data_IF_888016149544
#
_entry.id   IF_888016149544
#
_cell.length_a   1.000
_cell.length_b   1.000
_cell.length_c   1.000
_cell.angle_alpha   90.00
_cell.angle_beta   90.00
_cell.angle_gamma   90.00
#
_symmetry.space_group_name_H-M   'P 1'
#
loop_
_entity.id
_entity.type
_entity.pdbx_description
1 polymer ?
#
# COMPACT_ATOMS: atom_id res chain seq x y z
N UNK A 1 43.48 46.38 -75.67
CA UNK A 1 43.66 46.26 -74.34
C UNK A 1 42.52 45.78 -72.98
N UNK A 2 41.93 44.47 -73.22
CA UNK A 2 41.54 44.10 -72.24
C UNK A 2 41.73 42.55 -71.66
N UNK A 3 41.70 42.71 -70.30
CA UNK A 3 42.34 42.15 -69.20
C UNK A 3 41.05 40.71 -68.98
N UNK A 4 41.16 39.99 -69.55
CA UNK A 4 40.35 38.65 -68.79
C UNK A 4 40.74 38.08 -67.45
N UNK A 5 39.87 38.80 -66.41
CA UNK A 5 40.38 38.20 -65.30
C UNK A 5 39.08 36.54 -64.99
N UNK A 6 39.94 35.65 -64.97
CA UNK A 6 39.04 34.38 -64.62
C UNK A 6 39.05 34.04 -63.18
N UNK A 7 37.38 34.13 -62.80
CA UNK A 7 37.82 33.90 -61.41
C UNK A 7 37.65 31.83 -61.65
N UNK A 8 37.91 31.70 -60.00
CA UNK A 8 37.56 30.30 -59.60
C UNK A 8 36.58 29.59 -58.96
N UNK A 9 36.12 28.69 -59.21
CA UNK A 9 34.87 28.24 -58.71
C UNK A 9 34.85 28.00 -57.21
N UNK A 10 33.77 27.56 -56.38
CA UNK A 10 33.93 27.13 -55.00
C UNK A 10 33.90 25.54 -55.38
N UNK A 11 34.72 25.15 -54.31
CA UNK A 11 34.76 23.55 -53.98
C UNK A 11 33.49 23.34 -52.94
N UNK A 12 32.47 22.82 -52.85
CA UNK A 12 31.27 22.34 -52.53
C UNK A 12 31.88 21.47 -51.50
N UNK A 13 32.27 21.82 -50.31
CA UNK A 13 32.45 20.23 -49.28
C UNK A 13 30.79 20.12 -48.67
N UNK A 14 31.07 18.62 -48.73
CA UNK A 14 29.88 18.04 -48.14
C UNK A 14 30.18 17.68 -46.73
N UNK A 15 29.15 18.48 -45.73
CA UNK A 15 29.62 17.59 -44.59
C UNK A 15 28.75 16.92 -44.31
N UNK A 16 29.06 15.78 -43.78
CA UNK A 16 27.82 14.77 -43.79
C UNK A 16 27.84 14.41 -41.87
N UNK A 17 26.82 15.34 -41.08
CA UNK A 17 26.92 14.98 -40.28
C UNK A 17 26.03 13.24 -39.66
N UNK A 18 27.03 12.80 -38.68
CA UNK A 18 26.94 11.51 -38.55
C UNK A 18 25.61 12.28 -37.20
N UNK A 19 24.57 11.37 -37.24
CA UNK A 19 23.56 11.49 -35.80
C UNK A 19 24.08 10.23 -35.01
N UNK A 20 24.87 10.35 -34.33
CA UNK A 20 25.54 9.40 -33.19
C UNK A 20 23.98 9.23 -32.04
N UNK A 21 23.06 8.83 -31.86
CA UNK A 21 21.68 8.54 -31.53
C UNK A 21 22.42 7.70 -29.88
N UNK A 22 22.86 8.51 -29.39
CA UNK A 22 22.84 8.20 -27.62
C UNK A 22 21.98 7.15 -27.12
N UNK A 23 21.49 6.41 -27.29
CA UNK A 23 20.45 5.50 -26.32
C UNK A 23 20.96 5.63 -24.85
N UNK A 24 20.47 6.79 -24.65
CA UNK A 24 20.62 7.10 -22.67
C UNK A 24 20.15 5.45 -22.06
N UNK A 25 20.86 4.59 -21.27
CA UNK A 25 20.92 3.33 -20.58
C UNK A 25 19.36 3.74 -19.68
N UNK A 26 18.26 2.71 -19.54
CA UNK A 26 17.03 2.94 -19.16
C UNK A 26 17.80 2.96 -17.13
N UNK A 27 17.51 4.06 -16.68
CA UNK A 27 18.08 4.11 -15.20
C UNK A 27 16.90 2.59 -14.56
N UNK A 28 17.95 2.33 -13.51
CA UNK A 28 17.01 0.96 -13.03
C UNK A 28 15.96 1.21 -12.40
N UNK A 29 14.95 1.11 -13.00
CA UNK A 29 13.90 0.91 -11.80
C UNK A 29 13.63 0.55 -10.61
N UNK A 30 14.54 2.25 -9.44
CA UNK A 30 14.30 1.60 -8.09
C UNK A 30 12.60 0.72 -7.51
N UNK A 31 13.34 -0.12 -6.83
CA UNK A 31 12.42 -1.17 -6.29
C UNK A 31 11.47 -0.49 -5.12
N UNK A 32 11.93 0.51 -4.63
CA UNK A 32 11.55 1.40 -3.40
C UNK A 32 10.77 2.39 -3.72
N UNK A 33 10.52 2.90 -5.02
CA UNK A 33 9.27 4.11 -5.33
C UNK A 33 7.91 3.50 -4.71
N UNK A 34 7.57 3.63 -3.33
CA UNK A 34 7.09 3.21 -2.56
C UNK A 34 5.76 3.95 -3.29
N UNK A 35 4.45 3.14 -3.65
CA UNK A 35 3.24 3.19 -4.70
C UNK A 35 2.81 4.58 -3.20
N UNK A 36 2.83 5.72 -3.31
CA UNK A 36 2.57 7.10 -2.65
C UNK A 36 0.65 6.66 -2.05
N UNK A 37 0.56 6.26 -3.57
CA UNK A 37 -1.01 6.24 -3.84
C UNK A 37 -2.01 4.58 -3.03
N UNK A 38 -0.92 4.42 -2.31
CA UNK A 38 -1.67 2.52 -1.51
C UNK A 38 -1.40 3.48 -0.23
N UNK A 39 -3.09 3.15 0.18
CA UNK A 39 -3.54 3.07 1.67
C UNK A 39 -2.52 1.96 2.28
N UNK A 40 -1.74 2.71 3.55
CA UNK A 40 -0.76 1.80 4.37
C UNK A 40 -1.05 2.27 5.89
N UNK A 41 -0.42 1.77 7.04
CA UNK A 41 -0.37 1.71 8.19
C UNK A 41 0.87 1.53 8.43
N UNK A 42 1.85 2.11 9.28
CA UNK A 42 3.22 1.20 9.93
C UNK A 42 3.85 0.42 8.82
N UNK A 43 3.64 0.56 7.09
CA UNK A 43 4.10 -0.52 6.65
C UNK A 43 3.12 -1.58 6.01
N UNK A 44 2.25 -1.70 6.61
CA UNK A 44 1.05 -2.74 6.58
C UNK A 44 0.07 -1.90 5.12
N UNK A 45 -0.43 -2.93 4.43
CA UNK A 45 -1.18 -2.33 2.95
C UNK A 45 -2.23 -3.96 2.39
N UNK A 46 -2.90 -3.46 2.36
CA UNK A 46 -3.58 -4.58 1.79
C UNK A 46 -3.68 -4.55 0.52
N UNK A 47 -2.93 -6.24 -0.21
CA UNK A 47 -2.84 -6.28 -1.11
C UNK A 47 -1.99 -6.63 -1.28
N UNK A 48 -0.85 -6.89 -0.26
CA UNK A 48 0.33 -7.36 0.50
C UNK A 48 0.04 -8.77 0.22
N UNK A 49 1.70 -9.72 -0.28
CA UNK A 49 1.27 -11.38 -0.13
C UNK A 49 1.46 -11.29 1.80
N UNK A 50 1.03 -12.95 1.68
CA UNK A 50 1.24 -13.02 3.29
C UNK A 50 2.76 -13.14 3.48
N UNK A 51 3.73 -13.65 3.00
CA UNK A 51 5.10 -13.72 3.23
C UNK A 51 5.94 -12.54 3.34
N UNK A 52 5.06 -11.17 2.86
CA UNK A 52 5.61 -9.84 3.08
C UNK A 52 5.32 -9.27 4.30
N UNK A 53 4.11 -9.60 5.16
CA UNK A 53 3.69 -9.43 5.85
C UNK A 53 4.12 -10.11 7.27
N UNK A 54 4.71 -11.31 6.75
CA UNK A 54 5.58 -12.08 8.34
C UNK A 54 6.83 -11.49 8.12
N UNK A 55 7.38 -11.14 6.84
CA UNK A 55 8.63 -10.42 6.82
C UNK A 55 8.71 -8.91 7.74
N UNK A 56 7.45 -8.20 7.85
CA UNK A 56 6.98 -7.09 7.69
C UNK A 56 7.05 -7.00 9.74
N UNK A 57 5.89 -7.79 10.09
CA UNK A 57 5.79 -8.31 11.13
C UNK A 57 7.30 -8.64 12.21
N UNK A 58 7.71 -9.63 11.41
CA UNK A 58 9.25 -9.88 12.12
C UNK A 58 10.31 -8.53 12.52
N UNK A 59 10.09 -7.85 11.64
CA UNK A 59 10.94 -6.51 11.58
C UNK A 59 10.53 -5.74 12.63
N UNK A 60 9.58 -5.95 13.08
CA UNK A 60 8.48 -5.13 14.00
C UNK A 60 8.92 -5.75 15.24
N UNK A 61 9.30 -7.00 15.45
CA UNK A 61 9.74 -7.56 17.04
C UNK A 61 7.95 -8.27 17.08
N UNK A 62 7.42 -9.01 16.04
CA UNK A 62 5.99 -9.27 16.05
C UNK A 62 6.77 -11.01 16.06
N UNK A 63 5.69 -11.75 16.38
CA UNK A 63 5.66 -13.67 16.18
C UNK A 63 5.37 -13.61 14.86
N UNK A 64 5.20 -15.36 14.97
CA UNK A 64 5.15 -15.57 13.24
C UNK A 64 3.46 -15.19 12.99
N UNK A 65 3.56 -14.59 11.60
CA UNK A 65 2.08 -15.10 11.07
C UNK A 65 1.04 -16.60 11.17
N UNK A 66 0.68 -16.58 12.40
CA UNK A 66 -0.18 -17.91 11.53
C UNK A 66 -1.72 -18.04 11.47
N UNK A 67 -1.54 -18.59 10.44
CA UNK A 67 -2.70 -19.07 9.35
C UNK A 67 -3.36 -20.14 9.33
N UNK A 68 -4.86 -20.36 9.33
CA UNK A 68 -5.66 -21.49 9.49
C UNK A 68 -6.79 -21.10 8.27
N UNK A 69 -6.89 -22.07 7.01
CA UNK A 69 -7.24 -22.09 6.20
C UNK A 69 -8.97 -22.44 6.24
N UNK A 70 -9.89 -21.41 5.34
CA UNK A 70 -11.29 -21.60 6.03
C UNK A 70 -11.69 -22.72 5.64
N UNK A 71 -12.62 -23.46 6.45
CA UNK A 71 -13.47 -25.05 5.57
C UNK A 71 -13.98 -24.47 4.70
N UNK A 72 -14.70 -23.27 4.34
CA UNK A 72 -15.71 -23.61 3.34
C UNK A 72 -15.25 -22.65 2.02
N UNK A 73 -13.74 -22.40 2.05
CA UNK A 73 -12.90 -22.13 1.04
C UNK A 73 -11.56 -21.75 1.00
N UNK A 74 -10.95 -23.13 0.67
CA UNK A 74 -9.40 -23.12 0.92
C UNK A 74 -8.24 -22.35 0.57
N UNK A 75 -9.12 -21.31 -0.40
CA UNK A 75 -8.38 -20.38 -0.63
C UNK A 75 -8.13 -19.03 0.48
N UNK A 76 -9.33 -19.06 1.48
CA UNK A 76 -9.29 -18.05 2.11
C UNK A 76 -8.53 -18.69 3.39
N UNK A 77 -7.59 -17.40 3.84
CA UNK A 77 -6.69 -17.97 4.87
C UNK A 77 -6.59 -16.81 6.17
N UNK A 78 -7.07 -17.15 7.59
CA UNK A 78 -6.90 -16.85 8.06
C UNK A 78 -5.97 -16.15 9.56
N UNK A 79 -5.46 -15.28 9.19
CA UNK A 79 -3.90 -15.02 10.10
C UNK A 79 -4.21 -14.59 11.12
N UNK A 80 -3.39 -14.57 12.07
CA UNK A 80 -3.21 -14.32 13.27
C UNK A 80 -1.52 -13.93 13.63
N UNK A 81 -0.80 -12.46 14.52
CA UNK A 81 0.01 -13.13 15.07
C UNK A 81 -0.22 -11.11 16.26
N UNK A 82 1.03 -11.24 16.71
CA UNK A 82 0.65 -10.05 17.86
C UNK A 82 2.72 -9.49 17.61
N UNK A 83 2.80 -7.89 17.95
CA UNK A 83 3.87 -7.59 17.84
C UNK A 83 3.84 -6.10 19.02
N UNK A 84 4.92 -5.86 19.11
CA UNK A 84 5.10 -4.94 20.37
C UNK A 84 6.05 -3.73 19.53
N UNK A 85 5.12 -2.73 19.61
CA UNK A 85 5.45 -1.43 18.75
C UNK A 85 4.86 -0.27 19.79
N UNK A 86 6.00 0.61 20.44
CA UNK A 86 5.57 1.92 20.89
C UNK A 86 4.78 2.92 20.33
N UNK A 87 5.26 2.96 19.20
CA UNK A 87 4.74 3.98 18.15
C UNK A 87 3.38 3.56 17.53
N UNK A 88 2.73 2.40 18.35
CA UNK A 88 1.79 1.52 18.02
C UNK A 88 0.73 1.57 19.06
N UNK A 89 1.65 2.33 20.23
CA UNK A 89 0.97 2.20 21.82
C UNK A 89 1.31 0.54 22.54
N UNK A 90 1.86 -0.36 22.07
CA UNK A 90 2.77 -1.31 22.31
C UNK A 90 2.16 -2.43 21.93
N UNK A 91 1.50 -3.53 22.76
CA UNK A 91 0.69 -4.75 22.43
C UNK A 91 -0.07 -4.33 21.14
N UNK A 92 0.17 -5.04 20.10
CA UNK A 92 -0.45 -4.90 18.37
C UNK A 92 -1.12 -5.92 18.20
N UNK A 93 -2.24 -6.70 18.16
CA UNK A 93 -2.87 -7.85 17.74
C UNK A 93 -3.04 -7.62 16.24
N UNK A 94 -2.91 -8.51 15.46
CA UNK A 94 -2.97 -8.24 13.82
C UNK A 94 -3.44 -9.48 12.99
N UNK A 95 -4.51 -9.15 12.48
CA UNK A 95 -5.57 -10.06 11.95
C UNK A 95 -5.24 -10.34 10.30
N UNK A 96 -5.64 -10.86 9.42
CA UNK A 96 -5.13 -10.83 8.13
C UNK A 96 -6.23 -12.06 7.81
N UNK A 97 -7.38 -11.82 6.87
CA UNK A 97 -7.92 -12.55 6.01
C UNK A 97 -7.26 -12.24 4.72
N UNK A 98 -6.58 -13.58 4.07
CA UNK A 98 -6.09 -13.39 2.46
C UNK A 98 -7.01 -14.36 1.78
N UNK A 99 -7.01 -14.39 0.62
CA UNK A 99 -7.11 -15.42 -0.49
C UNK A 99 -6.40 -15.41 -1.73
N UNK A 100 -5.86 -16.78 -1.74
CA UNK A 100 -4.57 -17.24 -2.93
C UNK A 100 -3.23 -16.62 -1.96
N UNK A 101 -3.49 -16.33 -0.48
CA UNK A 101 -1.80 -15.90 0.01
C UNK A 101 -1.64 -14.07 -0.16
N UNK A 102 -2.85 -13.56 -0.27
CA UNK A 102 -2.93 -12.08 -0.65
C UNK A 102 -3.80 -11.41 -0.03
N UNK A 103 -3.46 -10.53 0.67
CA UNK A 103 -4.16 -9.61 2.15
C UNK A 103 -5.45 -8.86 1.03
N UNK A 104 -6.72 -9.44 1.29
CA UNK A 104 -7.49 -8.72 0.99
C UNK A 104 -8.14 -7.76 2.56
N UNK A 105 -7.47 -8.45 3.44
CA UNK A 105 -8.21 -7.23 4.65
C UNK A 105 -6.99 -7.47 5.91
N UNK A 106 -6.71 -6.59 6.13
CA UNK A 106 -5.62 -6.21 7.81
C UNK A 106 -6.34 -5.39 8.27
N UNK A 107 -6.19 -5.80 9.93
CA UNK A 107 -6.60 -5.34 11.11
C UNK A 107 -5.37 -4.63 12.52
N UNK A 108 -5.28 -4.27 12.19
CA UNK A 108 -4.35 -4.20 13.69
C UNK A 108 -5.00 -3.14 15.21
N UNK A 109 -5.02 -3.53 15.97
CA UNK A 109 -5.81 -3.34 17.33
C UNK A 109 -5.07 -3.48 18.40
N UNK A 110 -5.17 -2.79 19.29
CA UNK A 110 -4.20 -1.72 20.34
C UNK A 110 -4.90 -1.28 21.72
N UNK A 111 -4.65 -1.79 22.87
CA UNK A 111 -5.32 -0.52 23.87
C UNK A 111 -3.96 0.68 23.55
N UNK A 112 -4.73 2.29 23.44
CA UNK A 112 -3.80 3.06 23.15
C UNK A 112 -4.70 4.02 23.91
N UNK A 113 -3.55 5.23 24.95
CA UNK A 113 -3.98 6.70 25.50
C UNK A 113 -4.41 7.33 24.11
N UNK A 114 -4.86 8.72 25.01
CA UNK A 114 -5.76 9.74 24.20
C UNK A 114 -4.34 10.18 23.53
N UNK A 115 -2.81 10.34 23.59
CA UNK A 115 -1.93 11.01 22.92
C UNK A 115 -1.78 10.42 22.08
N UNK A 116 -1.56 8.74 21.94
CA UNK A 116 -0.92 8.10 20.86
C UNK A 116 -2.50 7.59 19.34
N UNK A 117 -3.47 8.11 19.94
CA UNK A 117 -4.27 7.77 19.23
C UNK A 117 -4.38 9.24 18.47
N UNK A 118 -4.17 10.26 19.15
CA UNK A 118 -4.25 11.56 18.51
C UNK A 118 -2.60 11.67 17.21
N UNK A 119 -1.95 10.86 17.74
CA UNK A 119 -0.81 10.95 17.12
C UNK A 119 -1.06 9.71 15.59
N UNK A 120 -1.83 9.09 15.69
CA UNK A 120 -2.50 8.07 14.69
C UNK A 120 -3.33 8.76 13.60
N UNK A 121 -4.34 9.68 14.52
CA UNK A 121 -5.46 10.47 13.59
C UNK A 121 -4.41 11.24 12.34
N UNK A 122 -3.34 12.56 13.89
CA UNK A 122 -2.19 13.27 12.54
C UNK A 122 -1.94 12.62 11.49
N UNK A 123 -1.47 11.16 11.77
CA UNK A 123 -0.32 10.83 10.86
C UNK A 123 -1.42 10.13 9.64
N UNK A 124 -2.13 9.99 9.88
CA UNK A 124 -3.21 9.72 9.36
C UNK A 124 -3.80 10.88 7.56
N UNK A 125 -3.82 11.88 8.62
CA UNK A 125 -4.72 12.88 8.37
C UNK A 125 -3.41 13.61 7.46
N UNK A 126 -2.63 14.04 7.86
CA UNK A 126 -0.84 14.79 6.77
C UNK A 126 -0.79 13.80 5.80
N UNK A 127 -1.13 12.56 5.79
CA UNK A 127 -0.70 11.06 4.75
C UNK A 127 -1.73 11.21 4.03
N UNK A 128 -3.33 11.50 3.89
CA UNK A 128 -4.23 10.89 3.35
C UNK A 128 -5.47 12.00 3.25
N UNK A 129 -5.29 13.06 3.94
CA UNK A 129 -6.19 14.49 4.05
C UNK A 129 -7.03 14.23 5.04
N UNK A 130 -7.54 15.60 5.27
CA UNK A 130 -8.34 15.39 6.96
C UNK A 130 -9.71 15.00 6.57
N UNK A 131 -10.02 13.91 6.98
CA UNK A 131 -11.52 13.25 7.53
C UNK A 131 -12.28 13.97 8.49
N UNK A 132 -13.55 14.05 8.58
CA UNK A 132 -14.33 14.41 10.00
C UNK A 132 -14.65 12.61 10.48
N UNK A 133 -14.41 12.59 11.31
CA UNK A 133 -14.71 11.48 12.86
C UNK A 133 -15.97 11.75 12.47
N UNK A 134 -16.54 10.50 12.86
CA UNK A 134 -18.05 10.05 12.24
C UNK A 134 -18.50 9.18 13.43
N UNK A 135 -19.39 9.30 14.33
CA UNK A 135 -19.93 8.30 15.47
C UNK A 135 -20.48 6.52 14.18
N UNK A 136 -20.08 5.84 14.31
CA UNK A 136 -20.52 4.44 14.37
C UNK A 136 -20.99 3.62 15.35
N UNK A 137 -22.57 3.43 16.13
CA UNK A 137 -22.56 2.94 16.84
C UNK A 137 -22.15 3.39 18.27
N UNK A 138 -21.39 2.24 19.38
CA UNK A 138 -20.58 2.78 20.41
C UNK A 138 -18.72 3.21 20.24
N UNK A 139 -18.93 3.22 18.87
CA UNK A 139 -17.72 3.87 18.17
C UNK A 139 -17.24 4.75 17.78
N UNK A 140 -16.57 5.48 17.51
CA UNK A 140 -15.95 6.74 16.43
C UNK A 140 -15.22 6.16 15.26
N UNK A 141 -14.97 6.78 13.99
CA UNK A 141 -14.90 6.15 12.57
C UNK A 141 -14.11 6.93 12.04
N UNK A 142 -12.89 7.16 11.57
CA UNK A 142 -12.23 7.73 10.18
C UNK A 142 -12.18 6.70 8.96
N UNK A 143 -12.29 7.67 7.76
CA UNK A 143 -11.99 6.61 6.54
C UNK A 143 -11.96 7.22 5.40
N UNK A 144 -10.64 6.45 4.55
CA UNK A 144 -10.15 7.27 3.49
C UNK A 144 -10.38 5.91 2.29
N UNK A 145 -10.85 6.66 1.54
CA UNK A 145 -11.23 5.47 0.35
C UNK A 145 -10.31 6.14 -1.04
N UNK A 146 -9.33 5.08 -1.52
CA UNK A 146 -8.52 5.41 -2.88
C UNK A 146 -8.40 4.55 -3.22
N UNK A 147 -9.17 4.17 -4.99
CA UNK A 147 -8.61 3.44 -6.20
C UNK A 147 -8.93 2.06 -5.34
N UNK A 148 -10.53 1.57 -4.69
CA UNK A 148 -10.79 0.65 -4.87
C UNK A 148 -10.15 0.19 -3.26
N UNK A 149 -9.27 0.87 -2.49
CA UNK A 149 -8.43 0.29 -1.20
C UNK A 149 -9.17 1.13 -0.25
N UNK A 150 -9.39 0.69 1.15
CA UNK A 150 -10.03 1.60 2.03
C UNK A 150 -8.98 1.54 3.34
N UNK A 151 -8.76 2.41 3.83
CA UNK A 151 -8.15 2.79 5.41
C UNK A 151 -9.16 3.11 6.46
N UNK A 152 -9.39 2.47 7.37
CA UNK A 152 -10.12 2.72 8.52
C UNK A 152 -9.73 2.88 9.47
N UNK A 153 -9.81 4.13 10.30
CA UNK A 153 -9.63 4.24 12.02
C UNK A 153 -10.79 4.29 12.43
N UNK A 154 -11.12 3.53 13.64
CA UNK A 154 -11.65 2.71 14.79
C UNK A 154 -11.29 2.97 15.93
N UNK A 155 -11.80 3.75 17.12
CA UNK A 155 -11.83 3.64 18.36
C UNK A 155 -13.12 4.04 19.20
N UNK A 156 -12.80 3.03 20.36
CA UNK A 156 -14.35 3.36 21.47
C UNK A 156 -13.30 3.60 22.70
N UNK A 157 -14.12 4.28 23.61
CA UNK A 157 -13.57 3.84 25.29
C UNK A 157 -14.27 3.32 26.00
N UNK A 158 -14.19 2.03 26.52
CA UNK A 158 -15.32 1.29 27.52
C UNK A 158 -14.42 1.24 28.90
N UNK A 159 -15.02 1.23 29.57
CA UNK A 159 -14.56 1.55 31.50
C UNK A 159 -13.49 2.73 31.85
N UNK A 160 -13.01 3.48 30.57
CA UNK A 160 -12.00 4.25 30.77
C UNK A 160 -10.75 3.75 30.00
N UNK A 161 -10.70 2.79 29.65
CA UNK A 161 -10.24 2.07 28.86
C UNK A 161 -9.94 2.56 27.21
N UNK A 162 -9.61 3.06 26.27
CA UNK A 162 -9.51 3.10 25.01
C UNK A 162 -8.74 2.04 24.31
N UNK A 163 -9.75 1.57 23.01
CA UNK A 163 -9.00 0.67 22.24
C UNK A 163 -9.29 1.08 20.61
N UNK A 164 -8.27 1.37 19.75
CA UNK A 164 -8.19 1.79 18.37
C UNK A 164 -7.81 0.75 18.00
N UNK A 165 -8.26 0.59 16.23
CA UNK A 165 -8.27 -0.69 15.21
C UNK A 165 -7.96 0.28 14.09
N UNK A 166 -7.03 -0.16 13.07
CA UNK A 166 -6.81 0.19 11.71
C UNK A 166 -7.27 -0.82 11.16
N UNK A 167 -8.12 -0.60 10.07
CA UNK A 167 -8.19 -2.00 9.03
C UNK A 167 -8.02 -1.09 7.77
N UNK A 168 -7.17 -2.27 6.58
CA UNK A 168 -6.82 -2.30 5.47
C UNK A 168 -7.73 -2.79 4.56
N UNK A 169 -8.48 -2.70 3.54
CA UNK A 169 -9.32 -3.29 2.46
C UNK A 169 -8.74 -3.34 0.97
N UNK A 170 -8.87 -4.30 0.72
CA UNK A 170 -7.61 -3.84 -0.67
C UNK A 170 -9.30 -4.51 -1.43
N UNK A 171 -9.96 -3.80 -1.90
CA UNK A 171 -11.67 -4.71 -2.74
C UNK A 171 -11.63 -4.58 -4.34
N UNK A 172 -10.48 -4.66 -4.78
CA UNK A 172 -9.93 -5.64 -5.85
C UNK A 172 -9.91 -7.24 -5.89
N UNK A 173 -8.77 -7.16 -4.12
CA UNK A 173 -8.78 -8.52 -4.01
C UNK A 173 -10.25 -9.44 -3.48
N UNK A 174 -10.57 -8.56 -2.93
CA UNK A 174 -12.22 -9.25 -2.87
C UNK A 174 -13.55 -9.48 -3.99
N UNK A 175 -12.84 -8.40 -4.59
CA UNK A 175 -14.03 -8.48 -5.94
C UNK A 175 -13.54 -9.76 -6.96
N UNK A 176 -12.29 -10.14 -6.65
CA UNK A 176 -11.87 -11.00 -7.74
C UNK A 176 -11.81 -12.38 -7.22
N UNK A 177 -12.32 -12.17 -5.88
CA UNK A 177 -12.60 -14.02 -5.03
C UNK A 177 -14.10 -13.91 -5.86
N UNK A 178 -14.87 -12.94 -5.41
CA UNK A 178 -16.24 -13.30 -5.69
C UNK A 178 -16.69 -13.27 -7.08
N UNK A 179 -16.14 -12.48 -8.23
CA UNK A 179 -16.00 -13.25 -9.39
C UNK A 179 -15.86 -15.20 -9.49
N UNK A 180 -14.82 -15.47 -9.07
CA UNK A 180 -14.30 -16.19 -9.36
C UNK A 180 -15.20 -17.50 -9.33
N UNK A 181 -16.11 -17.00 -7.50
CA UNK A 181 -16.44 -18.07 -6.53
C UNK A 181 -18.14 -18.09 -7.44
N UNK A 182 -18.65 -16.82 -8.19
CA UNK A 182 -19.80 -16.83 -8.85
C UNK A 182 -19.99 -17.67 -10.21
N UNK A 183 -18.40 -18.01 -10.89
CA UNK A 183 -18.17 -18.62 -12.36
C UNK A 183 -18.56 -20.17 -11.60
N UNK A 184 -17.66 -20.50 -10.31
CA UNK A 184 -17.67 -21.65 -10.10
C UNK A 184 -19.02 -22.02 -9.67
N UNK A 185 -20.23 -21.69 -9.44
CA UNK A 185 -21.15 -21.76 -9.19
C UNK A 185 -22.31 -21.91 -10.21
N UNK A 186 -21.90 -21.34 -10.89
CA UNK A 186 -22.64 -21.61 -12.55
C UNK A 186 -22.11 -22.70 -12.72
N UNK A 187 -23.74 -23.82 -13.44
CA UNK A 187 -23.57 -25.18 -13.56
C UNK A 187 -23.55 -24.72 -15.57
#
# INVERSE_FOLDING_TARGET
MTHMLRAPAPALALVALALVSSAAPAAPSDPTAQDTSALQFHGFRAGARLGELDGLIHRLDGGRLRCDRARRDRRVSECRSTLRDSALGGAVKVWVSAIDSVAGVITLSAGVDAQTLDRWKRRLESRYGRVGAKPQGSQWMMQWVRRGRMLRLTWRTDRGERTASVSLVDGRVLDEWGRKRAAAASP
#
